data_IF_043207645629
#
_entry.id   IF_043207645629
#
_cell.length_a   1.000
_cell.length_b   1.000
_cell.length_c   1.000
_cell.angle_alpha   90.00
_cell.angle_beta   90.00
_cell.angle_gamma   90.00
#
_symmetry.space_group_name_H-M   'P 1'
#
loop_
_entity.id
_entity.type
_entity.pdbx_description
1 polymer ?
#
# COMPACT_ATOMS: atom_id res chain seq x y z
N UNK A 1 -1.71 18.79 -6.48
CA UNK A 1 -0.34 18.15 -6.00
C UNK A 1 -1.01 16.85 -6.42
N UNK A 2 -0.65 15.46 -7.05
CA UNK A 2 -1.07 14.43 -7.29
C UNK A 2 -0.67 13.35 -6.18
N UNK A 3 -1.46 12.85 -5.33
CA UNK A 3 -0.56 11.67 -4.69
C UNK A 3 0.11 10.75 -5.56
N UNK A 4 0.89 10.07 -5.43
CA UNK A 4 2.22 9.03 -6.12
C UNK A 4 1.62 7.92 -5.30
N UNK A 5 1.89 7.54 -4.30
CA UNK A 5 1.54 6.91 -3.11
C UNK A 5 0.22 7.25 -1.97
N UNK A 6 -0.57 6.19 -1.77
CA UNK A 6 -1.29 6.41 -0.54
C UNK A 6 -2.09 4.78 -0.31
N UNK A 7 -1.35 5.04 1.47
CA UNK A 7 -1.44 3.80 2.01
C UNK A 7 -2.81 3.30 1.99
N UNK A 8 -3.65 4.16 2.64
CA UNK A 8 -4.87 3.80 3.20
C UNK A 8 -5.79 3.19 1.93
N UNK A 9 -5.98 4.10 0.49
CA UNK A 9 -6.84 3.54 -0.46
C UNK A 9 -5.93 2.22 -0.78
N UNK A 10 -5.04 1.53 -0.45
CA UNK A 10 -3.66 0.43 -0.82
C UNK A 10 -5.00 -0.75 -0.18
N UNK A 11 -5.12 -0.27 0.89
CA UNK A 11 -5.76 -1.42 1.70
C UNK A 11 -7.28 -1.31 1.19
N UNK A 12 -7.89 0.03 1.15
CA UNK A 12 -9.73 -0.17 0.85
C UNK A 12 -9.98 -1.03 -0.64
N UNK A 13 -8.21 -1.08 -1.27
CA UNK A 13 -8.53 -1.52 -2.78
C UNK A 13 -8.41 -3.45 -2.48
N UNK A 14 -7.08 -3.55 -1.65
CA UNK A 14 -7.02 -5.08 -1.00
C UNK A 14 -8.24 -6.06 -0.39
N UNK A 15 -9.21 -4.81 -0.06
CA UNK A 15 -10.40 -5.80 0.69
C UNK A 15 -11.57 -5.99 -0.31
N UNK A 16 -11.74 -4.88 -0.98
CA UNK A 16 -12.50 -4.87 -2.51
C UNK A 16 -12.48 -5.99 -3.18
N UNK A 17 -11.19 -5.81 -3.78
CA UNK A 17 -10.88 -7.01 -5.17
C UNK A 17 -9.76 -8.12 -4.51
N UNK A 18 -9.44 -8.61 -3.43
CA UNK A 18 -8.53 -9.66 -3.13
C UNK A 18 -7.40 -9.64 -3.72
N UNK A 19 -7.04 -8.44 -3.87
CA UNK A 19 -5.50 -8.51 -4.92
C UNK A 19 -4.71 -7.98 -3.47
N UNK A 20 -3.56 -9.29 -3.22
CA UNK A 20 -2.41 -8.57 -2.19
C UNK A 20 -1.44 -8.34 -2.99
N UNK A 21 -1.17 -7.42 -3.82
CA UNK A 21 -0.18 -6.86 -3.82
C UNK A 21 -0.55 -5.80 -5.10
N UNK A 22 -0.42 -4.80 -4.39
CA UNK A 22 -0.64 -3.26 -4.70
C UNK A 22 0.58 -2.61 -5.61
N UNK A 23 0.96 -2.30 -6.23
CA UNK A 23 1.90 -1.96 -7.06
C UNK A 23 1.09 -0.67 -7.55
N UNK A 24 2.05 0.12 -6.47
CA UNK A 24 1.77 1.95 -6.65
C UNK A 24 2.87 2.84 -8.22
N UNK A 25 2.17 4.30 -8.36
CA UNK A 25 2.75 4.85 -9.50
C UNK A 25 3.98 5.10 -9.61
N UNK A 26 4.41 5.01 -7.96
CA UNK A 26 5.89 4.84 -8.21
C UNK A 26 6.79 3.55 -8.24
N UNK A 27 6.26 2.23 -8.85
CA UNK A 27 6.62 1.34 -8.61
C UNK A 27 7.37 0.20 -8.09
N UNK A 28 6.83 0.97 -6.30
CA UNK A 28 6.76 0.14 -5.30
C UNK A 28 5.73 -0.59 -4.86
N UNK A 29 5.86 -1.63 -4.36
CA UNK A 29 5.07 -2.42 -3.88
C UNK A 29 4.77 -1.94 -1.98
N UNK A 30 3.64 -1.50 -2.37
CA UNK A 30 3.23 -1.63 -0.64
C UNK A 30 3.03 -3.16 -0.21
N UNK A 31 3.16 -3.28 1.30
CA UNK A 31 3.19 -5.24 1.41
C UNK A 31 2.05 -4.24 2.65
N UNK A 32 1.16 -5.32 2.30
CA UNK A 32 0.00 -5.46 2.64
C UNK A 32 -0.54 -6.35 3.63
N UNK A 33 -0.62 -7.19 4.59
CA UNK A 33 -0.72 -8.09 5.95
C UNK A 33 -2.01 -8.03 6.52
N UNK A 34 -3.15 -8.60 6.19
CA UNK A 34 -4.31 -8.69 6.83
C UNK A 34 -3.96 -9.55 8.36
N UNK A 35 -4.27 -8.86 9.44
CA UNK A 35 -4.41 -9.56 10.56
C UNK A 35 -6.24 -10.04 11.25
N UNK A 36 -6.46 -10.62 12.02
CA UNK A 36 -7.64 -10.75 12.80
C UNK A 36 -8.12 -9.30 12.78
N UNK A 37 -7.77 -8.65 13.47
CA UNK A 37 -8.41 -6.95 14.17
C UNK A 37 -7.96 -5.66 13.20
N UNK A 38 -6.80 -5.86 12.41
CA UNK A 38 -5.81 -4.86 11.95
C UNK A 38 -5.28 -5.10 10.49
N UNK A 39 -4.79 -4.05 9.80
CA UNK A 39 -3.89 -4.40 8.33
C UNK A 39 -2.38 -3.93 8.97
N UNK A 40 -1.36 -4.62 8.67
CA UNK A 40 -0.08 -4.28 8.57
C UNK A 40 0.29 -3.52 7.60
N UNK A 41 0.59 -2.56 7.30
CA UNK A 41 1.08 -1.88 5.64
C UNK A 41 2.44 -1.28 6.09
N UNK A 42 3.23 -1.78 5.19
CA UNK A 42 4.54 -1.35 4.94
C UNK A 42 4.93 -0.96 3.91
N UNK A 43 5.92 -0.04 3.95
CA UNK A 43 6.36 0.40 2.20
C UNK A 43 7.90 0.86 2.90
N UNK A 44 8.58 0.84 1.61
CA UNK A 44 10.00 1.10 1.64
C UNK A 44 10.17 2.78 1.31
N UNK A 45 10.99 3.07 2.53
CA UNK A 45 11.51 4.87 2.34
C UNK A 45 12.45 5.50 1.95
N UNK A 46 12.95 5.74 1.09
CA UNK A 46 14.07 6.32 0.64
C UNK A 46 14.50 7.86 0.74
N UNK A 47 14.83 8.39 1.93
CA UNK A 47 15.40 9.98 1.64
C UNK A 47 16.70 10.48 0.59
N UNK A 48 15.76 10.84 -0.34
CA UNK A 48 16.65 12.02 -1.16
C UNK A 48 17.34 13.07 -0.25
N UNK A 49 18.59 12.70 -0.37
CA UNK A 49 19.80 13.77 0.12
C UNK A 49 20.13 15.03 -1.01
#
# INVERSE_FOLDING_TARGET
>A
MKETACGSESVAFCIFSGIKDVVQPTEKVINIKKKTEFFDISAKVTSYE
#
